data_IF_834304856379
#
_entry.id   IF_834304856379
#
_cell.length_a   1.000
_cell.length_b   1.000
_cell.length_c   1.000
_cell.angle_alpha   90.00
_cell.angle_beta   90.00
_cell.angle_gamma   90.00
#
_symmetry.space_group_name_H-M   'P 1'
#
loop_
_entity.id
_entity.type
_entity.pdbx_description
1 polymer ?
#
# COMPACT_ATOMS: atom_id res chain seq x y z
N UNK A 1 13.92 -3.65 36.48
CA UNK A 1 14.22 -4.15 35.22
C UNK A 1 13.07 -4.87 34.43
N UNK A 2 12.46 -5.53 35.23
CA UNK A 2 10.97 -6.18 34.58
C UNK A 2 9.95 -5.43 34.36
N UNK A 3 9.68 -3.76 34.67
CA UNK A 3 8.79 -2.96 34.48
C UNK A 3 9.08 -2.00 32.96
N UNK A 4 10.59 -2.34 32.43
CA UNK A 4 10.68 -1.88 31.23
C UNK A 4 10.28 -2.65 30.48
N UNK A 5 11.01 -3.97 30.98
CA UNK A 5 10.01 -4.93 29.47
C UNK A 5 8.92 -4.86 29.19
N UNK A 6 7.61 -4.74 29.96
CA UNK A 6 6.53 -4.71 30.06
C UNK A 6 5.89 -3.68 29.09
N UNK A 7 6.96 -2.23 29.51
CA UNK A 7 6.23 -1.36 28.66
C UNK A 7 7.21 -1.46 26.93
N UNK A 8 7.81 -1.95 26.91
CA UNK A 8 8.74 -2.34 25.38
C UNK A 8 7.25 -2.87 24.78
N UNK A 9 6.78 -4.64 25.49
CA UNK A 9 5.89 -4.83 24.94
C UNK A 9 4.62 -4.64 24.64
N UNK A 10 4.05 -3.51 25.76
CA UNK A 10 3.04 -3.15 24.94
C UNK A 10 3.30 -1.99 23.92
N UNK A 11 4.75 -1.42 23.78
CA UNK A 11 4.52 -0.27 22.93
C UNK A 11 4.59 -1.49 21.60
N UNK A 12 5.35 -2.35 21.34
CA UNK A 12 5.42 -3.26 20.50
C UNK A 12 4.22 -3.85 19.79
N UNK A 13 3.15 -4.36 20.86
CA UNK A 13 2.05 -4.68 20.63
C UNK A 13 1.34 -3.33 19.91
N UNK A 14 1.35 -2.32 20.42
CA UNK A 14 0.44 -1.31 20.24
C UNK A 14 1.19 -0.51 18.78
N UNK A 15 2.21 -0.60 18.85
CA UNK A 15 3.49 -0.12 16.71
C UNK A 15 2.19 -1.66 15.83
N UNK A 16 2.72 -2.23 16.37
CA UNK A 16 2.30 -3.72 15.28
C UNK A 16 0.40 -3.43 15.16
N UNK A 17 -0.18 -3.60 15.64
CA UNK A 17 -1.67 -3.18 15.70
C UNK A 17 -1.79 -1.75 15.08
N UNK A 18 -0.94 -0.60 14.81
CA UNK A 18 -0.95 0.78 14.13
C UNK A 18 -0.58 0.56 12.78
N UNK A 19 0.34 -0.54 12.88
CA UNK A 19 0.64 -0.87 11.14
C UNK A 19 -0.21 -1.93 10.68
N UNK A 20 -0.23 -2.87 11.05
CA UNK A 20 -1.62 -3.92 10.48
C UNK A 20 -2.88 -2.66 10.20
N UNK A 21 -2.91 -1.86 11.10
CA UNK A 21 -4.43 -0.27 10.73
C UNK A 21 -4.61 -0.17 9.46
N UNK A 22 -2.86 0.58 9.66
CA UNK A 22 -2.13 1.24 8.33
C UNK A 22 -2.10 0.42 7.25
N UNK A 23 -1.77 -0.82 6.84
CA UNK A 23 -1.32 -1.80 6.02
C UNK A 23 -3.06 -2.35 5.33
N UNK A 24 -3.76 -2.31 6.24
CA UNK A 24 -5.14 -2.81 5.99
C UNK A 24 -6.02 -1.97 5.15
N UNK A 25 -5.79 -0.64 5.69
CA UNK A 25 -5.97 0.70 5.15
C UNK A 25 -5.60 0.79 3.72
N UNK A 26 -4.52 0.60 3.39
CA UNK A 26 -3.63 1.20 2.37
C UNK A 26 -4.16 0.19 1.69
N UNK A 27 -4.74 -1.51 1.68
CA UNK A 27 -4.98 -2.37 1.49
C UNK A 27 -6.03 -2.17 0.47
N UNK A 28 -7.35 -1.69 1.03
CA UNK A 28 -8.74 -1.41 1.13
C UNK A 28 -8.57 -0.41 0.32
N UNK A 29 -7.32 0.94 0.16
CA UNK A 29 -7.59 1.78 -1.20
C UNK A 29 -7.36 1.54 -2.41
N UNK A 30 -6.20 0.53 -1.90
CA UNK A 30 -5.59 0.17 -3.82
C UNK A 30 -6.56 -0.92 -3.95
N UNK A 31 -7.12 -1.47 -3.52
CA UNK A 31 -8.53 -2.69 -3.87
C UNK A 31 -9.32 -2.12 -4.51
N UNK A 32 -10.01 -1.29 -3.96
CA UNK A 32 -11.15 0.07 -3.76
C UNK A 32 -10.72 0.90 -4.92
N UNK A 33 -10.52 2.43 -4.60
CA UNK A 33 -9.90 3.47 -5.24
C UNK A 33 -8.82 3.11 -6.73
N UNK A 34 -7.75 2.44 -6.47
CA UNK A 34 -7.46 2.08 -7.68
C UNK A 34 -7.37 0.73 -8.63
N UNK A 35 -8.71 0.36 -7.87
CA UNK A 35 -8.66 -0.85 -8.80
C UNK A 35 -8.65 -0.81 -9.78
N UNK A 36 -9.63 0.42 -10.70
CA UNK A 36 -9.66 0.78 -11.93
C UNK A 36 -8.41 0.89 -12.76
N UNK A 37 -7.53 1.67 -11.81
CA UNK A 37 -6.20 2.00 -12.43
C UNK A 37 -5.14 0.66 -12.64
N UNK A 38 -5.62 -0.07 -11.37
CA UNK A 38 -5.04 -1.36 -11.67
C UNK A 38 -5.43 -2.44 -12.90
N UNK A 39 -6.76 -2.26 -13.06
CA UNK A 39 -6.84 -3.56 -14.25
C UNK A 39 -6.31 -2.63 -15.46
N UNK A 40 -6.74 -1.56 -15.89
CA UNK A 40 -6.00 -0.55 -17.28
C UNK A 40 -4.58 -0.88 -17.04
N UNK A 41 -4.05 -1.38 -15.90
CA UNK A 41 -2.18 -1.58 -16.51
C UNK A 41 -2.03 -2.67 -16.15
N UNK A 42 -3.09 -3.53 -15.49
CA UNK A 42 -2.99 -5.47 -15.33
C UNK A 42 -2.22 -5.59 -17.51
N UNK A 43 -2.84 -5.70 -17.88
CA UNK A 43 -1.97 -5.84 -19.52
C UNK A 43 -0.80 -5.57 -19.81
N UNK A 44 -0.43 -4.39 -19.29
CA UNK A 44 0.65 -3.54 -19.42
C UNK A 44 2.00 -3.88 -18.39
N UNK A 45 1.36 -4.96 -16.98
CA UNK A 45 2.16 -5.78 -16.32
C UNK A 45 3.69 -6.55 -17.23
N UNK A 46 2.66 -7.22 -17.92
CA UNK A 46 3.85 -8.38 -18.97
C UNK A 46 4.42 -7.26 -20.06
N UNK A 47 4.52 -6.52 -20.41
CA UNK A 47 4.78 -5.52 -21.12
C UNK A 47 5.03 -3.71 -21.11
N UNK A 48 5.83 -3.43 -20.05
CA UNK A 48 5.78 -2.29 -19.44
C UNK A 48 7.00 -1.32 -20.27
N UNK A 49 7.64 -1.68 -22.01
CA UNK A 49 8.29 -0.70 -21.84
C UNK A 49 7.43 0.08 -23.41
N UNK A 50 6.50 -0.85 -23.83
CA UNK A 50 5.78 0.23 -24.52
C UNK A 50 5.03 1.63 -24.00
N UNK A 51 4.92 2.34 -25.35
CA UNK A 51 4.57 3.93 -24.93
C UNK A 51 3.62 4.41 -23.89
N UNK A 52 2.24 3.73 -24.30
CA UNK A 52 0.98 3.28 -24.06
C UNK A 52 0.50 2.66 -22.63
N UNK A 53 1.93 1.85 -22.53
CA UNK A 53 1.81 1.27 -20.78
C UNK A 53 2.69 2.30 -19.50
N UNK A 54 3.45 3.01 -20.11
CA UNK A 54 4.47 3.89 -19.50
C UNK A 54 3.08 4.72 -18.60
N UNK A 55 2.59 5.40 -19.22
CA UNK A 55 1.26 6.08 -18.96
C UNK A 55 0.40 6.19 -18.24
N UNK A 56 -0.10 4.67 -18.42
CA UNK A 56 -1.30 3.52 -17.62
C UNK A 56 -0.30 3.34 -16.16
N UNK A 57 0.36 2.98 -16.16
CA UNK A 57 1.46 2.60 -14.82
C UNK A 57 2.00 3.67 -14.27
N UNK A 58 1.97 5.21 -14.75
CA UNK A 58 2.27 6.20 -14.09
C UNK A 58 0.69 6.77 -13.57
N UNK A 59 0.04 6.71 -13.85
CA UNK A 59 -1.66 6.86 -13.11
C UNK A 59 -1.92 5.93 -12.19
N UNK A 60 -1.32 4.65 -12.38
CA UNK A 60 -1.46 3.75 -11.32
C UNK A 60 -0.99 4.06 -9.98
N UNK A 61 0.27 4.25 -10.13
CA UNK A 61 1.45 4.61 -9.31
C UNK A 61 1.02 6.02 -8.53
N UNK A 62 0.73 6.97 -9.33
CA UNK A 62 -0.15 8.39 -8.49
C UNK A 62 -1.39 7.45 -7.60
N UNK A 63 -2.13 6.82 -8.08
CA UNK A 63 -3.12 6.52 -7.21
C UNK A 63 -2.66 5.84 -6.13
N UNK A 64 -1.85 4.95 -6.11
CA UNK A 64 -1.47 4.41 -5.09
C UNK A 64 -0.54 5.15 -4.04
N UNK A 65 0.65 6.62 -4.56
CA UNK A 65 0.60 6.99 -3.48
C UNK A 65 0.21 7.95 -2.82
N UNK A 66 -1.35 8.17 -3.22
CA UNK A 66 -2.50 8.72 -2.58
C UNK A 66 -3.23 7.72 -1.81
N UNK A 67 -2.44 6.71 -1.48
CA UNK A 67 -3.49 5.40 -0.44
C UNK A 67 -2.13 5.42 0.28
N UNK A 68 -1.04 6.02 0.64
CA UNK A 68 0.38 6.15 1.25
C UNK A 68 -0.03 7.55 2.35
N UNK A 69 -0.74 8.57 2.28
CA UNK A 69 -0.30 9.94 2.22
C UNK A 69 -1.86 10.19 3.62
#
# INVERSE_FOLDING_TARGET
>A
MMKSLALLMLFAVLFQQGMEVKAKAITECMNEDCKQKFDAVAPCLRSREKPECKEKFGTYMRCMSTCYT
#
